data_IF_687306515678
#
_entry.id   IF_687306515678
#
_cell.length_a   1.000
_cell.length_b   1.000
_cell.length_c   1.000
_cell.angle_alpha   90.00
_cell.angle_beta   90.00
_cell.angle_gamma   90.00
#
_symmetry.space_group_name_H-M   'P 1'
#
loop_
_entity.id
_entity.type
_entity.pdbx_description
1 polymer ?
#
# COMPACT_ATOMS: atom_id res chain seq x y z
N UNK A 1 9.15 -39.46 17.95
CA UNK A 1 9.32 -38.13 17.52
C UNK A 1 10.75 -37.64 18.08
N UNK A 2 11.50 -38.15 17.65
CA UNK A 2 13.31 -37.46 17.68
C UNK A 2 13.28 -36.51 18.29
N UNK A 3 14.23 -35.96 19.75
CA UNK A 3 14.57 -34.18 20.10
C UNK A 3 15.36 -33.67 18.98
N UNK A 4 15.67 -34.49 18.68
CA UNK A 4 16.48 -33.70 17.29
C UNK A 4 15.47 -32.93 16.03
N UNK A 5 14.58 -34.11 15.93
CA UNK A 5 13.48 -33.38 14.77
C UNK A 5 12.87 -31.95 15.50
N UNK A 6 12.71 -32.09 16.73
CA UNK A 6 12.06 -30.87 17.60
C UNK A 6 12.72 -29.91 17.71
N UNK A 7 13.88 -30.41 18.10
CA UNK A 7 14.83 -29.23 18.21
C UNK A 7 15.08 -28.45 17.05
N UNK A 8 15.52 -29.00 15.60
CA UNK A 8 16.09 -28.22 14.68
C UNK A 8 14.30 -27.56 14.00
N UNK A 9 13.01 -28.40 14.34
CA UNK A 9 12.26 -27.60 13.66
C UNK A 9 11.84 -25.80 15.23
N UNK A 10 12.00 -26.44 16.25
CA UNK A 10 12.05 -24.82 16.94
C UNK A 10 13.47 -23.91 16.13
N UNK A 11 14.05 -24.02 15.64
CA UNK A 11 15.35 -23.38 15.42
C UNK A 11 14.90 -22.76 13.88
N UNK A 12 14.26 -23.96 13.14
CA UNK A 12 13.62 -22.92 11.72
C UNK A 12 12.78 -21.94 12.01
N UNK A 13 11.94 -21.98 13.12
CA UNK A 13 10.97 -21.03 13.55
C UNK A 13 11.24 -20.25 14.21
N UNK A 14 12.35 -19.90 14.82
CA UNK A 14 13.33 -18.96 15.45
C UNK A 14 13.48 -17.85 14.86
N UNK A 15 14.26 -18.45 13.20
CA UNK A 15 14.99 -17.90 12.60
C UNK A 15 14.02 -17.14 11.68
N UNK A 16 12.80 -17.63 11.17
CA UNK A 16 12.01 -17.24 10.25
C UNK A 16 11.66 -15.89 10.94
N UNK A 17 10.92 -16.33 12.36
CA UNK A 17 10.13 -15.02 13.07
C UNK A 17 11.15 -13.97 13.25
N UNK A 18 12.44 -13.76 13.48
CA UNK A 18 13.63 -13.07 13.49
C UNK A 18 13.44 -12.24 12.21
N UNK A 19 13.69 -13.06 11.06
CA UNK A 19 13.63 -12.27 9.57
C UNK A 19 12.47 -11.24 9.45
N UNK A 20 10.78 -11.75 9.74
CA UNK A 20 10.27 -10.77 9.71
C UNK A 20 9.82 -9.94 10.40
N UNK A 21 10.30 -9.98 11.61
CA UNK A 21 11.00 -9.09 12.44
C UNK A 21 11.76 -7.62 12.33
N UNK A 22 12.85 -8.35 11.52
CA UNK A 22 13.71 -7.63 10.34
C UNK A 22 13.06 -6.28 9.53
N UNK A 23 12.76 -7.77 8.62
CA UNK A 23 11.35 -6.76 7.77
C UNK A 23 10.47 -5.60 8.32
N UNK A 24 9.58 -6.04 9.90
CA UNK A 24 8.63 -4.91 10.17
C UNK A 24 9.34 -3.45 10.50
N UNK A 25 10.75 -3.92 11.00
CA UNK A 25 11.63 -2.72 11.53
C UNK A 25 11.79 -1.94 10.14
N UNK A 26 12.04 -2.67 9.06
CA UNK A 26 12.89 -1.80 7.76
C UNK A 26 11.29 -1.04 7.41
N UNK A 27 10.35 -1.79 7.69
CA UNK A 27 9.41 -0.88 7.33
C UNK A 27 8.67 -0.10 7.76
N UNK A 28 8.96 -0.19 9.09
CA UNK A 28 8.83 0.95 10.53
C UNK A 28 9.63 2.06 10.21
N UNK A 29 11.25 2.47 9.32
CA UNK A 29 11.44 3.09 9.11
C UNK A 29 10.71 4.11 8.07
N UNK A 30 9.96 3.30 7.34
CA UNK A 30 9.12 4.33 5.97
C UNK A 30 8.61 5.45 6.86
N UNK A 31 8.26 6.32 6.24
CA UNK A 31 7.62 7.86 6.34
C UNK A 31 5.95 7.49 7.11
N UNK A 32 5.09 6.08 6.99
CA UNK A 32 4.10 6.02 6.64
C UNK A 32 4.20 5.13 8.23
N UNK A 33 5.40 4.20 8.36
CA UNK A 33 5.38 3.30 9.39
C UNK A 33 4.60 2.28 9.40
N UNK A 34 5.30 1.04 9.64
CA UNK A 34 4.41 -0.24 10.24
C UNK A 34 5.33 -0.90 11.50
N UNK A 35 4.08 -0.36 12.45
CA UNK A 35 4.63 -0.36 13.89
C UNK A 35 4.22 -1.84 14.21
N UNK A 36 4.62 -2.30 14.97
CA UNK A 36 5.18 -3.50 15.80
C UNK A 36 3.74 -3.82 16.42
N UNK A 37 3.18 -5.19 16.41
CA UNK A 37 1.89 -5.16 16.90
C UNK A 37 2.18 -6.15 18.81
N UNK A 38 1.45 -5.87 19.73
CA UNK A 38 1.71 -6.97 20.76
C UNK A 38 1.03 -8.25 20.75
N UNK A 39 0.32 -8.43 19.48
CA UNK A 39 0.26 -9.76 19.17
C UNK A 39 0.84 -10.49 18.17
N UNK A 40 1.58 -9.74 17.34
CA UNK A 40 2.23 -10.36 16.48
C UNK A 40 1.52 -10.20 15.21
N UNK A 41 0.33 -9.82 15.05
CA UNK A 41 -0.22 -9.49 13.79
C UNK A 41 0.22 -8.72 12.91
N UNK A 42 1.15 -8.15 13.05
CA UNK A 42 2.07 -7.27 12.03
C UNK A 42 2.91 -8.76 11.16
N UNK A 43 3.62 -9.42 12.10
CA UNK A 43 4.31 -10.50 11.68
C UNK A 43 3.79 -11.80 10.78
N UNK A 44 2.20 -11.54 11.39
CA UNK A 44 1.25 -12.68 10.81
C UNK A 44 1.07 -12.58 9.17
N UNK A 45 0.75 -11.08 9.82
CA UNK A 45 0.19 -10.32 7.80
C UNK A 45 1.41 -10.36 7.09
N UNK A 46 2.69 -9.92 6.99
CA UNK A 46 4.06 -10.17 6.41
C UNK A 46 3.82 -11.79 6.04
N UNK A 47 3.28 -12.72 6.56
CA UNK A 47 3.68 -13.60 6.24
C UNK A 47 3.17 -14.43 4.94
N UNK A 48 2.05 -13.40 4.45
CA UNK A 48 0.83 -13.63 3.31
C UNK A 48 1.85 -13.09 2.45
N UNK A 49 2.34 -12.04 2.32
CA UNK A 49 3.27 -11.34 1.33
C UNK A 49 4.44 -12.35 1.03
N UNK A 50 5.38 -12.24 2.07
CA UNK A 50 6.98 -12.69 1.47
C UNK A 50 7.09 -14.03 2.26
N UNK A 51 8.02 -14.78 1.40
CA UNK A 51 8.32 -16.10 1.73
C UNK A 51 9.40 -15.68 2.81
N UNK A 52 10.41 -16.39 3.62
CA UNK A 52 11.26 -16.22 4.51
C UNK A 52 12.29 -15.61 4.04
N UNK A 53 13.10 -16.05 2.74
CA UNK A 53 13.50 -15.68 1.45
C UNK A 53 13.50 -14.02 1.30
N UNK A 54 12.48 -13.93 0.75
CA UNK A 54 12.22 -12.85 0.36
C UNK A 54 12.27 -11.78 1.37
N UNK A 55 11.11 -11.93 2.66
CA UNK A 55 11.29 -11.14 3.70
C UNK A 55 12.89 -11.07 4.17
N UNK A 56 14.12 -12.04 4.25
CA UNK A 56 15.28 -11.59 4.32
C UNK A 56 16.09 -10.55 3.38
N UNK A 57 15.58 -10.95 2.03
CA UNK A 57 16.35 -9.64 1.02
C UNK A 57 15.33 -8.12 1.31
N UNK A 58 13.88 -8.60 1.59
CA UNK A 58 13.80 -7.00 1.72
C UNK A 58 13.53 -6.19 2.89
N UNK A 59 14.07 -7.11 3.78
CA UNK A 59 14.98 -6.54 5.26
C UNK A 59 15.78 -5.48 5.22
N UNK A 60 16.62 -5.25 3.75
CA UNK A 60 17.97 -4.95 3.94
C UNK A 60 17.74 -3.89 2.28
N UNK A 61 16.36 -3.54 2.24
CA UNK A 61 15.83 -2.45 1.23
C UNK A 61 15.01 -1.00 2.59
N UNK A 62 15.10 -0.43 1.88
CA UNK A 62 13.99 0.74 2.67
C UNK A 62 13.33 1.63 1.34
N UNK A 63 12.76 2.67 1.91
CA UNK A 63 11.90 3.33 1.02
C UNK A 63 12.11 4.56 0.05
N UNK A 64 13.45 4.34 -0.30
CA UNK A 64 14.50 5.18 -1.15
C UNK A 64 14.44 4.12 -2.65
N UNK A 65 14.16 4.75 -3.68
CA UNK A 65 14.14 4.01 -5.12
C UNK A 65 15.74 3.55 -5.03
N UNK A 66 16.17 2.04 -5.71
CA UNK A 66 17.37 1.95 -5.46
C UNK A 66 17.53 1.05 -7.00
N UNK A 67 18.63 1.14 -7.59
CA UNK A 67 18.24 0.31 -8.76
C UNK A 67 19.08 -0.86 -8.39
N UNK A 68 18.50 -2.17 -9.41
CA UNK A 68 19.07 -3.72 -9.22
C UNK A 68 20.34 -3.66 -8.81
N UNK A 69 20.83 -3.30 -8.84
CA UNK A 69 22.75 -2.57 -9.28
C UNK A 69 23.20 -2.65 -7.78
N UNK A 70 22.30 -1.27 -7.17
CA UNK A 70 22.44 -0.89 -5.81
C UNK A 70 22.05 -1.76 -5.13
N UNK A 71 21.41 -2.60 -4.92
CA UNK A 71 20.32 -3.53 -4.48
C UNK A 71 21.37 -4.70 -4.10
N UNK A 72 21.68 -5.25 -5.55
CA UNK A 72 22.55 -6.23 -5.44
C UNK A 72 23.99 -6.42 -4.43
N UNK A 73 24.38 -5.26 -4.39
CA UNK A 73 25.55 -4.96 -3.92
C UNK A 73 25.34 -5.38 -1.95
N UNK A 74 24.18 -5.13 -1.46
CA UNK A 74 23.26 -5.61 -0.70
C UNK A 74 23.75 -6.47 0.03
N UNK A 75 22.81 -7.20 -1.06
CA UNK A 75 22.69 -8.40 -0.69
C UNK A 75 23.19 -9.86 -1.89
N UNK A 76 24.39 -9.73 -2.39
CA UNK A 76 25.08 -10.62 -3.35
C UNK A 76 25.75 -11.44 -2.23
N UNK A 77 25.61 -11.79 -0.52
CA UNK A 77 26.19 -12.72 0.32
C UNK A 77 25.01 -13.60 0.67
N UNK A 78 23.82 -13.41 -0.13
CA UNK A 78 22.49 -14.08 -0.13
C UNK A 78 21.75 -14.28 -1.27
N UNK A 79 22.33 -13.53 -2.62
CA UNK A 79 21.55 -14.00 -3.94
C UNK A 79 23.18 -14.25 -4.90
N UNK A 80 22.89 -15.16 -5.66
CA UNK A 80 24.06 -15.35 -6.39
C UNK A 80 24.92 -14.58 -7.44
N UNK A 81 23.30 -13.96 -8.29
CA UNK A 81 23.56 -12.96 -9.43
C UNK A 81 22.37 -12.19 -9.47
N UNK A 82 22.91 -11.31 -10.36
CA UNK A 82 21.86 -9.71 -10.51
C UNK A 82 20.47 -10.52 -11.32
N UNK A 83 20.56 -11.67 -12.20
CA UNK A 83 18.84 -11.92 -12.95
C UNK A 83 17.92 -12.99 -12.04
N UNK A 84 19.04 -13.43 -10.72
CA UNK A 84 17.93 -14.06 -9.68
C UNK A 84 17.22 -13.10 -8.67
N UNK A 85 18.29 -11.98 -8.28
CA UNK A 85 17.94 -10.69 -7.37
C UNK A 85 16.55 -10.32 -8.64
N UNK A 86 16.49 -9.84 -9.95
CA UNK A 86 15.52 -9.24 -10.74
C UNK A 86 14.20 -9.82 -10.63
N UNK A 87 14.62 -11.62 -10.92
CA UNK A 87 13.51 -12.54 -10.62
C UNK A 87 12.80 -12.66 -9.34
N UNK A 88 13.30 -12.18 -8.44
CA UNK A 88 12.77 -12.62 -6.38
C UNK A 88 12.14 -10.89 -6.46
N UNK A 89 12.50 -9.75 -7.08
CA UNK A 89 12.40 -8.50 -6.87
C UNK A 89 11.37 -8.27 -7.80
N UNK A 90 10.72 -8.95 -8.57
CA UNK A 90 9.33 -9.17 -9.65
C UNK A 90 8.44 -10.29 -8.96
N UNK A 91 8.83 -11.41 -8.69
CA UNK A 91 8.02 -12.08 -7.11
C UNK A 91 7.48 -11.41 -6.62
N UNK A 92 8.35 -10.54 -5.84
CA UNK A 92 8.41 -9.71 -4.43
C UNK A 92 7.06 -8.02 -4.98
N UNK A 93 6.97 -7.90 -5.73
CA UNK A 93 6.34 -7.01 -6.59
C UNK A 93 5.12 -7.76 -6.62
N UNK A 94 4.87 -8.56 -7.47
CA UNK A 94 3.48 -9.28 -7.74
C UNK A 94 2.46 -9.62 -6.69
N UNK A 95 3.60 -9.98 -5.40
CA UNK A 95 2.57 -9.76 -4.38
C UNK A 95 2.81 -8.72 -3.59
N UNK A 96 3.49 -7.60 -3.63
CA UNK A 96 2.56 -6.00 -3.17
C UNK A 96 3.66 -5.97 -2.37
N UNK A 97 4.67 -6.45 -2.12
CA UNK A 97 5.73 -5.95 -1.17
C UNK A 97 6.53 -5.13 -1.51
N UNK A 98 6.77 -4.67 -2.57
CA UNK A 98 7.62 -3.38 -3.58
C UNK A 98 6.82 -2.47 -4.25
N UNK A 99 7.42 -1.28 -4.47
CA UNK A 99 6.99 -0.24 -5.15
C UNK A 99 7.99 -0.28 -6.27
N UNK A 100 7.39 0.31 -7.65
CA UNK A 100 8.22 -0.21 -8.52
C UNK A 100 8.28 1.18 -9.92
N UNK A 101 9.15 1.35 -9.79
CA UNK A 101 8.97 2.44 -11.13
C UNK A 101 10.12 1.94 -12.29
N UNK A 102 9.59 2.18 -13.64
CA UNK A 102 10.35 2.13 -14.98
C UNK A 102 10.44 3.35 -15.71
N UNK A 103 11.56 3.56 -15.42
CA UNK A 103 12.11 4.76 -16.72
C UNK A 103 13.25 4.40 -16.96
N UNK A 104 14.38 4.63 -16.92
CA UNK A 104 15.50 4.35 -18.11
C UNK A 104 16.40 3.27 -17.67
N UNK A 105 16.08 2.98 -16.44
CA UNK A 105 16.07 1.48 -15.41
C UNK A 105 14.92 1.64 -14.58
N UNK A 106 15.74 -0.35 -14.58
CA UNK A 106 13.82 -0.22 -12.81
C UNK A 106 14.43 0.01 -12.06
N UNK A 107 13.50 0.55 -10.94
CA UNK A 107 13.94 1.14 -9.42
C UNK A 107 12.74 0.60 -8.46
N UNK A 108 13.80 -0.09 -7.87
CA UNK A 108 12.57 -0.89 -6.67
C UNK A 108 12.89 -0.21 -4.77
N UNK A 109 11.63 0.12 -4.46
CA UNK A 109 11.91 0.76 -2.60
C UNK A 109 10.33 -0.46 -2.25
N UNK A 110 10.91 -0.10 -0.97
CA UNK A 110 10.11 -1.03 0.15
C UNK A 110 8.51 -0.47 -0.17
N UNK A 111 7.48 -1.04 -0.39
CA UNK A 111 6.23 -0.36 -0.46
C UNK A 111 5.77 0.03 1.04
N UNK A 112 5.13 1.39 1.32
CA UNK A 112 4.67 1.49 2.31
C UNK A 112 3.75 0.61 2.47
N UNK A 113 3.60 0.50 4.03
CA UNK A 113 1.84 -0.51 4.51
C UNK A 113 0.63 -0.18 4.01
N UNK A 114 0.37 1.56 3.70
CA UNK A 114 -0.92 2.22 3.54
C UNK A 114 0.13 3.35 2.70
N UNK A 115 -0.76 3.99 1.78
CA UNK A 115 -1.15 3.04 0.27
C UNK A 115 -0.07 2.30 -0.23
N UNK A 116 -0.16 1.11 -0.13
CA UNK A 116 0.86 0.35 -0.78
C UNK A 116 0.41 -1.19 -0.29
N UNK A 117 1.09 -2.07 0.47
CA UNK A 117 1.20 -3.06 0.76
C UNK A 117 -0.32 -4.04 1.00
N UNK A 118 -0.45 -3.06 1.87
CA UNK A 118 -2.46 -3.65 1.93
C UNK A 118 -3.25 -3.26 0.89
N UNK A 119 -3.13 -2.08 0.14
CA UNK A 119 -3.87 -1.91 -1.18
C UNK A 119 -3.60 -2.78 -2.62
N UNK A 120 -2.20 -3.15 -2.44
CA UNK A 120 -1.97 -4.31 -3.48
C UNK A 120 -2.40 -5.23 -3.11
N UNK A 121 -2.85 -6.15 -1.70
CA UNK A 121 -3.71 -7.10 -1.56
C UNK A 121 -5.23 -7.08 -2.48
N UNK A 122 -5.85 -6.08 -3.18
CA UNK A 122 -7.34 -6.13 -3.41
C UNK A 122 -7.50 -7.09 -4.34
N UNK A 123 -7.10 -7.73 -5.19
CA UNK A 123 -7.21 -9.33 -5.89
C UNK A 123 -6.69 -10.24 -5.29
N UNK A 124 -6.04 -10.52 -3.59
CA UNK A 124 -5.72 -11.34 -3.51
C UNK A 124 -6.05 -11.82 -1.76
N UNK A 125 -6.98 -10.78 -1.59
CA UNK A 125 -7.51 -10.94 0.03
C UNK A 125 -7.85 -12.24 0.38
N UNK A 126 -7.74 -12.91 1.22
CA UNK A 126 -8.34 -14.11 1.60
C UNK A 126 -9.10 -13.87 3.40
N UNK A 127 -9.76 -14.56 3.88
CA UNK A 127 -10.87 -14.74 4.61
C UNK A 127 -10.01 -14.06 6.06
N UNK A 128 -8.41 -15.09 5.90
CA UNK A 128 -7.50 -15.45 7.19
C UNK A 128 -6.42 -14.28 6.48
N UNK A 129 -6.29 -13.60 5.46
CA UNK A 129 -5.33 -12.15 5.69
C UNK A 129 -6.17 -11.04 5.87
N UNK A 130 -7.35 -11.24 5.86
CA UNK A 130 -8.44 -10.03 6.58
C UNK A 130 -8.53 -10.18 7.77
N UNK A 131 -8.81 -11.32 8.55
CA UNK A 131 -8.52 -11.31 9.81
C UNK A 131 -7.28 -10.81 10.46
N UNK A 132 -5.86 -11.28 9.80
CA UNK A 132 -4.49 -11.23 10.69
C UNK A 132 -4.26 -9.39 10.10
N UNK A 133 -4.89 -8.80 9.20
CA UNK A 133 -4.88 -7.48 9.03
C UNK A 133 -5.90 -6.62 10.27
N UNK A 134 -7.25 -6.69 10.12
CA UNK A 134 -7.77 -6.46 11.45
C UNK A 134 -7.52 -6.17 12.77
N UNK A 135 -6.78 -7.95 12.88
CA UNK A 135 -6.19 -7.93 14.70
C UNK A 135 -4.60 -6.75 14.27
N UNK A 136 -4.38 -6.75 13.63
CA UNK A 136 -3.29 -5.72 13.48
C UNK A 136 -3.93 -4.25 13.33
N UNK A 137 -4.82 -3.66 12.89
CA UNK A 137 -4.78 -2.66 13.20
C UNK A 137 -6.21 -2.19 14.81
N UNK A 138 -6.65 -3.46 15.37
CA UNK A 138 -7.17 -3.34 16.55
C UNK A 138 -6.16 -3.66 17.30
N UNK A 139 -4.74 -4.16 17.43
CA UNK A 139 -3.95 -4.43 18.31
C UNK A 139 -3.34 -3.43 19.14
N UNK A 140 -2.89 -2.76 20.40
CA UNK A 140 -1.81 -2.19 20.43
C UNK A 140 -0.69 -2.33 20.25
N UNK A 141 0.13 -1.31 20.14
CA UNK A 141 1.78 -1.29 19.33
C UNK A 141 2.48 -1.21 20.36
N UNK A 142 3.65 -2.40 20.31
CA UNK A 142 4.62 -2.19 21.14
C UNK A 142 5.68 -1.08 21.36
N UNK A 143 5.71 -1.05 20.14
CA UNK A 143 6.90 0.55 20.16
C UNK A 143 6.21 1.56 20.07
N UNK A 144 6.72 3.25 20.08
CA UNK A 144 6.24 4.56 20.41
C UNK A 144 5.98 4.40 19.25
N UNK A 145 5.01 5.82 18.98
CA UNK A 145 4.47 6.28 18.01
C UNK A 145 5.87 6.86 17.50
N UNK A 146 5.48 7.10 16.17
CA UNK A 146 6.27 7.91 15.39
C UNK A 146 6.60 9.42 15.53
N UNK A 147 7.14 10.12 15.38
CA UNK A 147 6.90 11.47 15.51
C UNK A 147 6.28 12.31 14.34
N UNK A 148 5.87 13.45 14.77
CA UNK A 148 4.89 13.77 13.50
C UNK A 148 5.26 13.75 12.31
N UNK A 149 4.57 13.51 11.69
CA UNK A 149 4.91 13.39 9.79
C UNK A 149 4.05 13.87 9.12
N UNK A 150 4.28 14.60 7.62
CA UNK A 150 2.58 14.97 7.35
C UNK A 150 2.06 14.52 6.46
N UNK A 151 0.66 13.93 6.46
CA UNK A 151 -0.15 13.28 6.00
C UNK A 151 0.30 12.59 4.82
N UNK A 152 0.10 11.40 4.67
CA UNK A 152 0.37 10.76 3.52
C UNK A 152 -1.11 11.29 2.44
N UNK A 153 -1.94 11.42 2.54
CA UNK A 153 -3.30 11.78 1.99
C UNK A 153 -3.54 13.45 2.32
N UNK A 154 -4.70 13.72 1.50
CA UNK A 154 -4.84 15.17 1.74
C UNK A 154 -6.43 15.18 1.54
N UNK A 155 -7.41 16.20 1.65
CA UNK A 155 -8.59 16.17 1.02
C UNK A 155 -8.73 16.94 0.21
N UNK A 156 -9.67 16.98 -0.63
CA UNK A 156 -10.03 17.90 -1.79
C UNK A 156 -11.36 18.52 -1.94
N UNK A 157 -11.70 19.24 -1.62
CA UNK A 157 -13.05 20.14 -0.98
C UNK A 157 -13.96 19.99 -2.51
N UNK A 158 -14.78 19.33 -2.88
CA UNK A 158 -15.69 19.66 -3.76
C UNK A 158 -16.90 20.56 -4.11
N UNK A 159 -16.82 21.34 -5.09
CA UNK A 159 -17.87 21.93 -5.50
C UNK A 159 -18.05 23.33 -4.74
N UNK A 160 -17.40 23.82 -3.52
CA UNK A 160 -17.39 25.18 -2.62
C UNK A 160 -15.62 25.64 -2.43
N UNK A 161 -15.26 26.72 -2.40
CA UNK A 161 -14.58 27.48 -2.14
C UNK A 161 -14.77 27.84 -0.52
N UNK A 162 -13.89 26.79 0.21
CA UNK A 162 -14.02 26.88 1.68
C UNK A 162 -12.87 28.16 1.96
N UNK A 163 -12.86 29.02 1.86
CA UNK A 163 -11.92 30.41 2.66
C UNK A 163 -10.99 29.90 3.62
N UNK A 164 -10.75 28.63 3.56
CA UNK A 164 -9.46 28.60 4.69
C UNK A 164 -8.30 29.01 4.69
N UNK A 165 -7.32 29.35 5.51
CA UNK A 165 -5.87 29.59 5.44
C UNK A 165 -4.99 28.54 4.96
N UNK A 166 -5.67 27.13 5.04
CA UNK A 166 -5.07 25.81 4.89
C UNK A 166 -4.82 25.69 3.22
N UNK A 167 -3.86 25.10 2.82
CA UNK A 167 -3.86 24.25 1.08
C UNK A 167 -4.59 23.98 0.67
N UNK A 168 -5.65 23.77 0.76
CA UNK A 168 -6.88 22.81 0.26
C UNK A 168 -7.21 22.72 -1.19
N UNK A 169 -6.39 21.65 -2.04
CA UNK A 169 -6.27 21.48 -3.43
C UNK A 169 -7.56 21.58 -3.97
N UNK A 170 -8.12 22.11 -4.90
CA UNK A 170 -9.13 22.53 -5.66
C UNK A 170 -9.30 21.22 -6.86
N UNK A 171 -10.98 21.41 -7.14
CA UNK A 171 -11.44 20.35 -8.13
C UNK A 171 -10.62 20.11 -9.05
N UNK A 172 -10.12 21.84 -10.04
CA UNK A 172 -9.01 21.95 -10.60
C UNK A 172 -7.92 21.21 -10.87
N UNK A 173 -7.59 21.09 -9.40
CA UNK A 173 -6.51 20.11 -9.73
C UNK A 173 -6.03 19.00 -9.89
N UNK A 174 -7.38 18.49 -9.50
CA UNK A 174 -7.35 16.45 -9.88
C UNK A 174 -7.53 16.64 -11.69
N UNK A 175 -8.20 17.52 -12.13
CA UNK A 175 -8.06 17.33 -13.87
C UNK A 175 -6.46 17.80 -14.29
N UNK A 176 -6.11 18.59 -13.47
CA UNK A 176 -4.53 18.79 -13.86
C UNK A 176 -3.72 17.47 -13.28
N UNK A 177 -4.17 16.92 -12.43
CA UNK A 177 -3.44 15.25 -12.18
C UNK A 177 -3.40 14.11 -13.41
N UNK A 178 -4.99 14.17 -13.65
CA UNK A 178 -5.17 13.47 -15.07
C UNK A 178 -4.86 14.19 -16.23
N UNK A 179 -4.51 15.25 -16.54
CA UNK A 179 -4.13 15.28 -17.89
C UNK A 179 -2.23 15.25 -18.07
N UNK A 180 -1.86 15.70 -16.82
CA UNK A 180 -0.25 15.35 -16.78
C UNK A 180 0.39 14.09 -16.23
N UNK A 181 -1.17 12.89 -16.48
CA UNK A 181 -0.43 11.87 -16.19
C UNK A 181 -0.36 10.60 -17.84
N UNK A 182 -0.98 11.86 -18.49
CA UNK A 182 -0.50 10.91 -19.64
C UNK A 182 -1.72 9.88 -20.28
N UNK A 183 -0.88 8.47 -20.62
CA UNK A 183 -1.99 8.06 -21.04
C UNK A 183 -1.92 6.52 -19.62
N UNK A 184 -1.11 7.07 -18.99
CA UNK A 184 -0.73 5.96 -17.88
C UNK A 184 -1.50 6.48 -16.63
N UNK A 185 -2.90 6.04 -17.02
CA UNK A 185 -3.89 6.07 -15.60
C UNK A 185 -4.90 4.72 -15.44
N UNK A 186 -4.60 4.63 -14.53
CA UNK A 186 -5.47 2.61 -13.70
C UNK A 186 -6.79 3.46 -12.98
N UNK A 187 -7.59 2.69 -13.25
CA UNK A 187 -9.02 2.49 -12.66
C UNK A 187 -8.61 1.38 -11.80
N UNK A 188 -8.79 1.41 -10.28
CA UNK A 188 -8.41 0.18 -9.20
C UNK A 188 -10.27 0.21 -8.37
N UNK A 189 -10.22 -0.92 -8.20
CA UNK A 189 -10.69 -1.53 -6.74
C UNK A 189 -10.50 -0.90 -5.69
N UNK A 190 -11.81 -0.62 -4.56
CA UNK A 190 -11.32 0.33 -3.67
C UNK A 190 -11.10 -1.15 -2.25
N UNK A 191 -9.76 -1.60 -2.23
CA UNK A 191 -9.95 -2.51 -0.56
C UNK A 191 -10.57 -1.96 0.17
N UNK A 192 -11.22 -0.78 0.77
CA UNK A 192 -12.05 -0.64 1.95
C UNK A 192 -13.06 -0.95 1.39
N UNK A 193 -13.49 -1.11 0.73
CA UNK A 193 -15.32 -1.18 -0.04
C UNK A 193 -14.65 -2.98 0.12
N UNK A 194 -13.96 -3.64 -0.51
CA UNK A 194 -13.94 -4.65 -0.70
C UNK A 194 -13.91 -5.44 0.80
N UNK A 195 -12.89 -5.27 1.45
CA UNK A 195 -12.94 -5.66 3.00
C UNK A 195 -14.15 -5.48 3.74
N UNK A 196 -15.01 -4.25 3.81
CA UNK A 196 -15.89 -3.94 4.44
C UNK A 196 -17.20 -5.33 3.75
N UNK A 197 -17.28 -5.14 2.31
CA UNK A 197 -18.08 -6.63 1.96
C UNK A 197 -17.88 -7.87 2.50
N UNK A 198 -16.95 -8.31 2.59
CA UNK A 198 -16.37 -9.24 2.71
C UNK A 198 -16.48 -9.30 4.68
N UNK A 199 -16.86 -8.89 5.25
CA UNK A 199 -17.27 -8.37 6.63
C UNK A 199 -18.72 -8.37 6.83
N UNK A 200 -19.70 -8.14 5.43
CA UNK A 200 -20.87 -8.10 5.28
C UNK A 200 -21.39 -6.66 5.33
N UNK A 201 -20.72 -5.74 5.12
CA UNK A 201 -21.01 -4.18 5.09
C UNK A 201 -21.40 -3.78 3.88
N UNK A 202 -22.48 -3.80 3.62
CA UNK A 202 -22.39 -2.85 1.95
C UNK A 202 -22.69 -1.51 2.04
N UNK A 203 -21.55 -0.88 0.94
CA UNK A 203 -21.31 0.72 1.16
C UNK A 203 -22.73 1.57 0.78
N UNK A 204 -22.97 1.87 1.81
CA UNK A 204 -24.29 2.91 1.50
C UNK A 204 -23.98 4.41 0.71
N UNK A 205 -23.25 4.93 0.04
CA UNK A 205 -22.68 5.77 -0.88
C UNK A 205 -22.91 5.50 -2.55
N UNK A 206 -22.05 4.36 -2.13
CA UNK A 206 -21.96 4.07 -4.08
C UNK A 206 -21.82 2.19 -4.25
N UNK A 207 -22.24 1.34 -5.28
CA UNK A 207 -22.04 0.09 -5.43
C UNK A 207 -20.89 0.45 -6.18
N UNK A 208 -20.04 0.85 -6.87
CA UNK A 208 -19.10 0.87 -7.41
C UNK A 208 -17.89 -0.05 -6.43
N UNK A 209 -17.19 -0.80 -7.68
CA UNK A 209 -16.35 -1.66 -6.86
C UNK A 209 -14.98 -0.98 -7.33
N UNK A 210 -14.70 -0.45 -8.14
CA UNK A 210 -13.79 0.54 -9.24
C UNK A 210 -14.23 2.33 -8.45
N UNK A 211 -13.22 2.48 -8.18
CA UNK A 211 -13.27 4.15 -7.98
C UNK A 211 -12.14 5.02 -7.65
N UNK A 212 -10.90 4.40 -7.30
CA UNK A 212 -9.80 4.90 -6.83
C UNK A 212 -8.90 4.97 -8.32
N UNK A 213 -8.06 6.05 -8.57
CA UNK A 213 -7.30 5.89 -9.86
C UNK A 213 -5.59 5.98 -9.43
N UNK A 214 -5.09 5.58 -10.06
CA UNK A 214 -3.71 5.45 -10.08
C UNK A 214 -3.18 6.40 -11.50
N UNK A 215 -2.01 7.02 -11.24
CA UNK A 215 -0.99 7.63 -12.41
C UNK A 215 0.36 7.28 -12.34
N UNK A 216 0.63 7.39 -13.72
CA UNK A 216 2.16 7.41 -14.24
C UNK A 216 2.35 6.07 -13.53
N UNK A 217 3.62 5.74 -12.88
CA UNK A 217 3.85 4.40 -12.38
C UNK A 217 3.80 4.19 -11.46
N UNK A 218 2.86 4.62 -10.82
CA UNK A 218 1.31 3.68 -9.56
C UNK A 218 0.76 3.04 -10.96
N UNK A 219 0.37 3.83 -11.42
CA UNK A 219 -0.61 3.02 -12.65
C UNK A 219 -0.21 1.75 -13.06
N UNK A 220 1.21 2.10 -13.58
CA UNK A 220 1.63 0.94 -14.34
C UNK A 220 1.47 -0.48 -13.18
N UNK A 221 1.88 -0.27 -12.18
CA UNK A 221 2.30 -1.40 -11.38
C UNK A 221 0.68 -1.82 -11.21
N UNK A 222 0.21 -1.56 -11.04
CA UNK A 222 -1.33 -1.75 -10.69
C UNK A 222 -1.94 -2.92 -11.95
N UNK A 223 -1.87 -2.41 -12.90
CA UNK A 223 -2.05 -2.56 -13.89
C UNK A 223 -0.98 -4.04 -14.52
N UNK A 224 0.24 -4.30 -14.30
CA UNK A 224 1.14 -4.94 -14.22
C UNK A 224 0.89 -6.53 -13.51
N UNK A 225 0.68 -5.65 -11.89
CA UNK A 225 0.12 -6.41 -10.99
C UNK A 225 -1.36 -7.49 -10.69
N UNK A 226 -2.29 -6.84 -11.88
CA UNK A 226 -3.50 -6.90 -12.31
C UNK A 226 -4.79 -6.67 -11.31
N UNK A 227 -4.37 -5.67 -10.69
CA UNK A 227 -5.00 -4.81 -9.70
C UNK A 227 -6.01 -3.82 -10.25
N UNK A 228 -5.35 -2.98 -11.39
CA UNK A 228 -6.09 -2.17 -12.11
C UNK A 228 -6.30 -2.53 -13.60
N UNK A 229 -7.05 -1.74 -13.67
CA UNK A 229 -7.48 -1.57 -15.43
C UNK A 229 -6.72 -0.14 -16.04
N UNK A 230 -6.69 0.11 -17.31
CA UNK A 230 -5.98 0.79 -17.94
C UNK A 230 -7.36 1.80 -17.98
N UNK A 231 -7.05 2.51 -18.05
CA UNK A 231 -8.39 3.51 -18.63
C UNK A 231 -7.84 4.89 -19.18
N UNK A 232 -8.83 5.32 -20.20
CA UNK A 232 -8.65 6.90 -20.88
C UNK A 232 -8.45 8.08 -20.06
N UNK A 233 -8.10 9.10 -20.55
CA UNK A 233 -8.28 10.68 -19.72
C UNK A 233 -10.14 10.68 -19.54
N UNK A 234 -10.94 10.53 -20.44
CA UNK A 234 -12.53 11.03 -21.17
C UNK A 234 -12.63 9.54 -19.59
N UNK A 235 -12.48 8.57 -19.87
CA UNK A 235 -12.71 7.50 -18.16
C UNK A 235 -12.75 8.05 -17.10
N UNK A 236 -11.43 8.60 -17.05
CA UNK A 236 -11.06 8.58 -15.55
C UNK A 236 -12.21 10.48 -15.17
N UNK A 237 -12.24 11.22 -16.52
CA UNK A 237 -12.97 12.80 -15.95
C UNK A 237 -14.66 11.64 -15.17
N UNK A 238 -15.05 10.81 -16.48
CA UNK A 238 -16.10 10.66 -15.89
C UNK A 238 -16.24 9.54 -14.42
N UNK A 239 -14.76 8.68 -13.69
CA UNK A 239 -15.38 8.03 -13.00
C UNK A 239 -15.00 9.20 -11.66
N UNK A 240 -14.33 10.34 -11.98
CA UNK A 240 -14.35 11.64 -11.04
C UNK A 240 -15.44 12.27 -10.90
N UNK A 241 -16.55 12.39 -12.14
CA UNK A 241 -17.85 12.87 -12.54
C UNK A 241 -18.86 11.98 -11.46
N UNK A 242 -18.55 10.66 -11.43
CA UNK A 242 -19.56 9.75 -10.25
C UNK A 242 -19.32 10.41 -9.16
N UNK A 243 -17.96 9.69 -8.55
CA UNK A 243 -17.65 9.83 -7.49
C UNK A 243 -18.00 11.50 -6.97
N UNK A 244 -18.00 12.64 -7.09
CA UNK A 244 -18.42 13.53 -6.96
C UNK A 244 -20.23 13.62 -6.83
N UNK A 245 -20.86 12.65 -7.85
CA UNK A 245 -22.18 12.83 -7.68
C UNK A 245 -22.87 11.88 -6.43
N UNK A 246 -21.91 10.74 -6.24
CA UNK A 246 -22.15 9.85 -5.13
C UNK A 246 -21.85 10.21 -3.56
N UNK A 247 -21.07 11.52 -3.91
CA UNK A 247 -20.79 12.35 -2.37
C UNK A 247 -19.36 11.58 -2.12
N UNK A 248 -18.07 10.81 -2.63
CA UNK A 248 -17.27 10.59 -2.51
C UNK A 248 -16.42 11.37 -2.27
N UNK A 249 -15.40 11.65 -1.40
CA UNK A 249 -14.16 12.43 -0.45
C UNK A 249 -13.19 11.93 -1.20
N UNK A 250 -12.89 13.01 -2.13
CA UNK A 250 -11.45 13.05 -3.25
C UNK A 250 -10.17 13.31 -2.23
N UNK A 251 -9.15 11.92 -2.16
CA UNK A 251 -8.44 12.18 -1.24
C UNK A 251 -6.82 12.25 -2.44
N UNK A 252 -6.02 12.77 -2.81
CA UNK A 252 -5.17 12.25 -3.35
C UNK A 252 -3.52 12.25 -2.76
N UNK A 253 -2.76 11.59 -3.08
CA UNK A 253 -1.22 12.16 -2.24
C UNK A 253 -1.19 13.11 -2.41
N UNK A 254 -0.62 13.67 -0.76
CA UNK A 254 0.04 14.75 -0.45
C UNK A 254 1.69 14.64 -0.81
N UNK A 255 1.64 14.75 -2.03
CA UNK A 255 2.40 15.41 -2.81
C UNK A 255 2.39 16.13 -4.13
N UNK A 256 3.76 16.70 -4.66
CA UNK A 256 3.56 17.79 -5.23
C UNK A 256 3.41 17.00 -6.59
N UNK A 257 3.65 15.82 -7.09
CA UNK A 257 2.83 14.97 -8.55
C UNK A 257 2.50 14.01 -7.83
N UNK A 258 1.00 13.70 -7.31
CA UNK A 258 -0.04 13.18 -7.13
C UNK A 258 0.32 12.21 -7.69
N UNK A 259 0.42 10.86 -6.67
CA UNK A 259 0.54 9.38 -8.07
C UNK A 259 -0.93 8.58 -7.70
N UNK A 260 -1.87 8.93 -7.12
CA UNK A 260 -2.65 8.22 -6.90
C UNK A 260 -4.29 9.24 -6.04
N UNK A 261 -5.56 8.57 -6.54
CA UNK A 261 -6.36 9.58 -5.89
C UNK A 261 -7.48 8.70 -5.44
N UNK A 262 -7.67 8.42 -4.03
CA UNK A 262 -8.79 8.04 -3.60
C UNK A 262 -9.92 8.49 -3.74
N UNK A 263 -11.01 7.57 -3.75
CA UNK A 263 -12.65 8.35 -4.18
C UNK A 263 -13.34 7.39 -2.69
N UNK A 264 -13.12 7.91 -1.62
CA UNK A 264 -14.07 7.49 0.06
C UNK A 264 -15.30 8.03 0.30
N UNK A 265 -15.96 6.91 1.04
CA UNK A 265 -16.88 7.17 1.53
C UNK A 265 -16.40 6.65 3.60
N UNK A 266 -17.59 7.67 4.06
CA UNK A 266 -17.13 7.86 5.25
C UNK A 266 -17.41 6.53 6.42
N UNK A 267 -18.06 5.43 5.52
CA UNK A 267 -19.03 3.93 6.14
C UNK A 267 -17.93 3.38 6.29
N UNK A 268 -17.11 3.02 5.04
CA UNK A 268 -15.95 2.22 4.51
C UNK A 268 -14.39 2.39 4.65
N UNK A 269 -14.29 3.59 4.37
CA UNK A 269 -12.50 3.88 4.41
C UNK A 269 -11.87 4.04 5.90
N UNK A 270 -11.35 3.23 5.60
CA UNK A 270 -10.48 3.39 7.34
C UNK A 270 -9.82 4.50 7.86
N UNK A 271 -9.26 5.32 7.03
CA UNK A 271 -8.77 6.63 6.90
C UNK A 271 -9.34 7.96 7.50
N UNK A 272 -10.70 7.75 6.93
CA UNK A 272 -12.17 8.74 7.45
C UNK A 272 -12.90 7.73 8.74
N UNK A 273 -12.68 6.93 8.79
CA UNK A 273 -13.15 6.10 10.39
C UNK A 273 -12.19 6.54 11.10
N UNK A 274 -10.90 6.48 11.18
CA UNK A 274 -9.96 6.75 12.23
C UNK A 274 -10.10 8.34 12.46
N UNK A 275 -10.77 9.32 11.50
CA UNK A 275 -10.62 10.88 11.91
C UNK A 275 -11.78 11.12 12.65
N UNK A 276 -12.99 9.95 11.99
CA UNK A 276 -14.20 10.19 12.98
C UNK A 276 -13.65 9.60 14.62
N UNK A 277 -12.92 9.09 14.70
CA UNK A 277 -12.72 8.54 16.24
C UNK A 277 -12.02 9.37 17.06
N UNK A 278 -10.86 9.98 16.40
CA UNK A 278 -9.93 10.78 16.77
C UNK A 278 -10.72 12.07 17.53
N UNK A 279 -10.24 11.94 18.85
CA UNK A 279 -11.27 13.38 19.41
C UNK A 279 -9.94 14.41 18.97
N UNK A 280 -10.55 14.91 18.05
CA UNK A 280 -9.91 16.35 17.72
C UNK A 280 -10.12 17.43 18.46
#
# INVERSE_FOLDING_TARGET
MDREHVNTMHRGIAMSESVYRRLQQALNNHPVGFRASETDADIKFLKHIFTPEQAELASRLDWHFQSTETIYEKVSDIVSTKEELSRILHEILRRGGLTYRRREREMWALAPLVVGIYEYQVDRLTPEMLADVEEYWQSPKSDPPPPKRPSQMRVIPIGKTISLEQHVARFEDISHMIDSAGDSIALIECICRKTAAMEGHTCERTSRAESCMGFRDFAEQYIEQGAGRRISREEAYEALKKSQEEGLVLMPSNSQSAEFVCSCCPDCCGMLRGIKHAEI
#
